data_IF_115261850896
#
_entry.id   IF_115261850896
#
_cell.length_a   1.000
_cell.length_b   1.000
_cell.length_c   1.000
_cell.angle_alpha   90.00
_cell.angle_beta   90.00
_cell.angle_gamma   90.00
#
_symmetry.space_group_name_H-M   'P 1'
#
loop_
_entity.id
_entity.type
_entity.pdbx_description
1 polymer ?
#
# COMPACT_ATOMS: atom_id res chain seq x y z
N UNK A 1 10.44 -7.41 -11.45
CA UNK A 1 11.28 -8.46 -11.29
C UNK A 1 11.60 -7.82 -9.66
N UNK A 2 11.81 -8.86 -8.53
CA UNK A 2 11.73 -8.61 -7.12
C UNK A 2 10.87 -7.64 -6.43
N UNK A 3 11.08 -6.36 -6.68
CA UNK A 3 10.25 -5.03 -6.31
C UNK A 3 9.08 -5.27 -6.16
N UNK A 4 8.59 -5.65 -7.43
CA UNK A 4 6.70 -5.97 -7.45
C UNK A 4 6.37 -7.02 -7.27
N UNK A 5 7.30 -8.10 -6.76
CA UNK A 5 6.53 -9.31 -5.99
C UNK A 5 6.45 -9.04 -4.37
N UNK A 6 7.27 -7.82 -4.07
CA UNK A 6 7.18 -7.75 -2.16
C UNK A 6 6.43 -6.72 -2.02
N UNK A 7 6.14 -5.80 -2.94
CA UNK A 7 5.44 -4.54 -2.78
C UNK A 7 4.20 -5.07 -2.56
N UNK A 8 3.50 -5.86 -3.41
CA UNK A 8 2.31 -6.18 -3.76
C UNK A 8 1.92 -6.75 -1.92
N UNK A 9 2.52 -7.96 -1.54
CA UNK A 9 2.16 -8.64 -0.22
C UNK A 9 2.45 -7.57 1.05
N UNK A 10 3.39 -6.67 0.54
CA UNK A 10 3.65 -5.24 1.57
C UNK A 10 2.40 -4.34 1.97
N UNK A 11 2.01 -3.75 0.83
CA UNK A 11 0.72 -3.64 0.82
C UNK A 11 -0.44 -3.93 0.65
N UNK A 12 -0.78 -5.49 0.90
CA UNK A 12 -1.95 -5.90 1.53
C UNK A 12 -1.85 -5.76 2.83
N UNK A 13 -0.76 -6.39 3.40
CA UNK A 13 -0.87 -6.63 5.10
C UNK A 13 -0.70 -5.32 5.45
N UNK A 14 -0.18 -4.11 5.13
CA UNK A 14 -0.64 -2.85 5.68
C UNK A 14 -1.79 -2.18 5.48
N UNK A 15 -2.81 -2.82 4.30
CA UNK A 15 -3.96 -2.38 4.34
C UNK A 15 -4.86 -2.86 5.38
N UNK A 16 -4.06 -4.13 5.42
CA UNK A 16 -5.50 -5.39 6.85
C UNK A 16 -4.91 -4.81 7.73
N UNK A 17 -3.16 -4.44 8.45
CA UNK A 17 -3.48 -3.56 9.33
C UNK A 17 -3.65 -2.38 10.16
N UNK A 18 -4.30 -1.82 8.69
CA UNK A 18 -5.01 -0.38 8.75
C UNK A 18 -6.58 -0.51 8.62
N UNK A 19 -6.89 -1.55 8.50
CA UNK A 19 -8.66 -1.48 8.48
C UNK A 19 -9.02 -1.29 7.42
N UNK A 20 -8.03 -1.25 6.07
CA UNK A 20 -8.61 -0.28 4.83
C UNK A 20 -8.46 1.04 4.91
N UNK A 21 -7.97 1.87 6.18
CA UNK A 21 -7.89 3.21 5.94
C UNK A 21 -6.49 3.64 5.18
N UNK A 22 -6.39 3.96 3.85
CA UNK A 22 -5.46 4.49 3.16
C UNK A 22 -4.61 5.49 3.96
N UNK A 23 -4.85 6.57 4.57
CA UNK A 23 -4.50 7.57 5.02
C UNK A 23 -3.31 6.56 6.52
N UNK A 24 -4.31 6.32 6.92
CA UNK A 24 -3.51 5.30 8.24
C UNK A 24 -2.47 4.55 7.89
N UNK A 25 -2.67 3.70 6.28
CA UNK A 25 -1.28 2.85 5.95
C UNK A 25 -0.50 3.85 5.61
N UNK A 26 -0.66 4.95 4.89
CA UNK A 26 0.16 5.77 4.75
C UNK A 26 1.27 6.12 5.34
N UNK A 27 0.56 6.54 6.65
CA UNK A 27 1.66 6.84 8.11
C UNK A 27 1.94 6.12 7.78
N UNK A 28 1.96 4.42 8.12
CA UNK A 28 2.85 3.41 8.52
C UNK A 28 3.65 3.02 7.56
N UNK A 29 3.42 3.31 6.18
CA UNK A 29 4.87 3.20 5.44
C UNK A 29 5.49 4.28 5.38
N UNK A 30 5.48 5.63 5.60
CA UNK A 30 6.08 6.74 5.76
C UNK A 30 5.87 7.40 4.74
N UNK A 31 5.09 7.34 3.71
CA UNK A 31 4.68 7.94 2.49
C UNK A 31 3.57 8.60 2.09
N UNK A 32 3.49 9.53 1.53
CA UNK A 32 2.28 10.25 0.89
C UNK A 32 1.39 9.41 0.39
N UNK A 33 0.05 10.04 1.00
CA UNK A 33 -1.32 8.94 0.70
C UNK A 33 -1.32 9.15 -0.77
N UNK A 34 -1.40 9.70 -1.70
CA UNK A 34 -1.53 9.80 -3.16
C UNK A 34 -0.50 8.82 -3.82
N UNK A 35 1.03 8.39 -3.24
CA UNK A 35 1.80 8.09 -3.53
C UNK A 35 1.77 6.41 -3.19
N UNK A 36 0.55 5.96 -2.39
CA UNK A 36 -0.17 4.82 -1.57
C UNK A 36 -1.09 4.70 -2.45
N UNK A 37 -1.87 5.74 -3.06
CA UNK A 37 -3.04 5.29 -4.16
C UNK A 37 -3.01 4.95 -5.08
N UNK A 38 -1.55 5.52 -5.91
CA UNK A 38 -0.73 5.24 -7.08
C UNK A 38 -0.34 3.17 -6.69
N UNK A 39 0.45 3.34 -6.19
CA UNK A 39 0.93 1.88 -6.22
C UNK A 39 -0.18 1.01 -5.74
N UNK A 40 -1.21 1.03 -4.96
CA UNK A 40 -2.81 0.10 -5.16
C UNK A 40 -3.55 0.06 -6.27
N UNK A 41 -2.97 1.29 -6.97
CA UNK A 41 -4.31 1.23 -8.49
C UNK A 41 -3.14 0.36 -9.16
N UNK A 42 -1.90 0.79 -9.16
CA UNK A 42 -0.57 -0.40 -9.86
C UNK A 42 -0.76 -1.72 -9.97
N UNK A 43 -1.19 -1.91 -8.55
CA UNK A 43 -1.33 -3.72 -7.93
C UNK A 43 -2.53 -4.01 -8.22
N UNK A 44 -3.36 -3.06 -8.93
CA UNK A 44 -4.96 -3.58 -8.66
C UNK A 44 -5.50 -4.18 -7.18
N UNK A 45 -5.44 -3.41 -5.84
CA UNK A 45 -5.83 -3.49 -4.87
C UNK A 45 -6.80 -2.31 -4.32
N UNK A 46 -7.56 -1.48 -5.63
CA UNK A 46 -8.26 -0.31 -5.65
C UNK A 46 -9.53 -0.82 -6.22
#
# INVERSE_FOLDING_TARGET
MVLRSVEKPMLEVVLAKAGANQTLAAEMLGINRNTLRKKLTEHQLL
#
